data_IF_037845191975
#
_entry.id   IF_037845191975
#
_cell.length_a   1.000
_cell.length_b   1.000
_cell.length_c   1.000
_cell.angle_alpha   90.00
_cell.angle_beta   90.00
_cell.angle_gamma   90.00
#
_symmetry.space_group_name_H-M   'P 1'
#
loop_
_entity.id
_entity.type
_entity.pdbx_description
1 polymer ?
#
# COMPACT_ATOMS: atom_id res chain seq x y z
N UNK A 1 -7.83 -3.04 -14.07
CA UNK A 1 -8.28 -2.09 -12.88
C UNK A 1 -7.39 -1.81 -12.45
N UNK A 2 -7.71 -0.85 -11.14
CA UNK A 2 -6.85 0.07 -10.75
C UNK A 2 -6.79 0.03 -9.21
N UNK A 3 -6.04 -0.09 -8.08
CA UNK A 3 -6.10 0.52 -6.63
C UNK A 3 -4.68 0.86 -6.11
N UNK A 4 -5.12 2.30 -5.99
CA UNK A 4 -4.34 3.14 -5.28
C UNK A 4 -4.29 2.82 -3.61
N UNK A 5 -3.25 2.47 -3.22
CA UNK A 5 -3.43 2.49 -1.65
C UNK A 5 -1.99 3.33 -1.48
N UNK A 6 -2.61 3.60 0.38
CA UNK A 6 -1.87 4.97 1.22
C UNK A 6 -1.43 3.92 2.40
N UNK A 7 -0.33 4.15 2.52
CA UNK A 7 0.51 3.87 4.37
C UNK A 7 1.14 4.64 4.63
N UNK A 8 1.50 4.48 5.83
CA UNK A 8 2.28 5.16 6.00
C UNK A 8 3.63 4.48 7.02
N UNK A 9 5.06 5.10 7.17
CA UNK A 9 5.72 4.19 7.28
C UNK A 9 6.53 4.78 8.32
N UNK A 10 6.89 4.07 9.75
CA UNK A 10 7.36 4.90 10.97
C UNK A 10 8.66 5.14 11.23
N UNK A 11 9.25 5.73 12.10
CA UNK A 11 10.62 6.03 12.26
C UNK A 11 11.50 4.56 12.18
N UNK A 12 11.52 3.84 12.27
CA UNK A 12 11.84 2.10 12.37
C UNK A 12 12.15 1.65 10.96
N UNK A 13 11.23 2.21 9.89
CA UNK A 13 11.02 1.59 8.47
C UNK A 13 9.82 1.07 8.44
N UNK A 14 9.44 0.57 9.42
CA UNK A 14 8.20 -0.29 9.76
C UNK A 14 6.80 0.27 9.25
N UNK A 15 5.96 -0.44 8.84
CA UNK A 15 4.90 0.10 8.24
C UNK A 15 3.48 0.70 8.96
N UNK A 16 2.83 1.15 9.36
CA UNK A 16 2.25 2.01 10.68
C UNK A 16 0.62 1.55 10.83
N UNK A 17 0.52 2.05 9.46
CA UNK A 17 -1.21 1.51 8.90
C UNK A 17 -0.99 1.82 7.48
N UNK A 18 -2.59 1.40 6.27
CA UNK A 18 -2.46 0.71 5.66
C UNK A 18 -3.89 0.92 5.09
N UNK A 19 -4.45 1.42 4.01
CA UNK A 19 -5.58 1.81 3.44
C UNK A 19 -5.80 1.75 1.93
N UNK A 20 -6.86 1.56 1.64
CA UNK A 20 -7.21 1.59 0.33
C UNK A 20 -7.50 3.41 -0.25
N UNK A 21 -7.00 3.89 -0.75
CA UNK A 21 -7.77 5.52 -0.98
C UNK A 21 -8.32 5.33 -1.86
N UNK A 22 -8.26 4.74 -3.28
CA UNK A 22 -9.17 4.55 -4.48
C UNK A 22 -9.19 3.29 -5.16
N UNK A 23 -10.08 2.79 -5.85
CA UNK A 23 -9.86 1.49 -6.36
C UNK A 23 -11.22 1.77 -7.41
N UNK A 24 -10.62 0.73 -8.90
CA UNK A 24 -11.99 0.88 -9.85
C UNK A 24 -12.40 -0.89 -10.07
N UNK A 25 -11.56 -1.61 -9.24
CA UNK A 25 -11.42 -3.55 -8.88
C UNK A 25 -13.18 -3.75 -7.63
N UNK A 26 -13.30 -2.83 -7.07
CA UNK A 26 -14.20 -2.79 -6.23
C UNK A 26 -14.13 -4.80 -5.87
N UNK A 27 -13.29 -5.24 -5.42
CA UNK A 27 -12.94 -6.44 -5.21
C UNK A 27 -12.60 -6.82 -3.74
N UNK A 28 -12.89 -6.86 -2.70
CA UNK A 28 -12.60 -6.62 -1.20
C UNK A 28 -11.34 -7.91 -0.84
N UNK A 29 -11.47 -9.15 -1.57
CA UNK A 29 -10.14 -9.86 -1.36
C UNK A 29 -9.21 -9.50 -1.81
N UNK A 30 -8.68 -8.94 -3.32
CA UNK A 30 -7.49 -8.60 -3.67
C UNK A 30 -7.01 -7.13 -2.47
N UNK A 31 -8.08 -6.32 -2.10
CA UNK A 31 -7.24 -5.04 -1.98
C UNK A 31 -7.23 -5.81 -0.38
N UNK A 32 -7.35 -6.66 0.26
CA UNK A 32 -7.08 -7.30 1.67
C UNK A 32 -5.61 -8.28 1.39
N UNK A 33 -6.02 -8.77 0.43
CA UNK A 33 -4.54 -9.16 0.45
C UNK A 33 -3.39 -8.22 -0.26
N UNK A 34 -3.48 -7.28 -1.00
CA UNK A 34 -2.77 -5.69 -1.24
C UNK A 34 -2.32 -5.53 -0.29
N UNK A 35 -3.02 -4.51 0.59
CA UNK A 35 -3.07 -4.03 2.23
C UNK A 35 -1.88 -5.14 2.88
N UNK A 36 -2.50 -6.50 3.03
CA UNK A 36 -1.61 -7.68 4.07
C UNK A 36 -0.19 -7.62 3.43
N UNK A 37 0.43 -7.40 2.18
CA UNK A 37 1.30 -7.75 1.53
C UNK A 37 2.16 -6.12 2.18
N UNK A 38 1.50 -5.39 1.81
CA UNK A 38 2.52 -3.88 1.89
C UNK A 38 2.35 -3.46 3.30
N UNK A 39 1.67 -4.13 4.62
CA UNK A 39 2.02 -3.84 5.89
C UNK A 39 3.07 -4.73 5.98
N UNK A 40 3.44 -6.17 5.34
CA UNK A 40 4.54 -6.81 5.56
C UNK A 40 6.19 -6.19 5.01
N UNK A 41 5.74 -4.76 4.41
CA UNK A 41 6.84 -4.63 3.83
C UNK A 41 8.09 -3.85 4.70
N UNK A 42 9.16 -3.51 4.83
CA UNK A 42 10.43 -3.15 5.49
C UNK A 42 11.01 -1.84 4.85
N UNK A 43 10.89 -0.74 4.98
CA UNK A 43 11.68 0.24 4.47
C UNK A 43 12.96 0.56 5.29
N UNK A 44 14.02 1.93 4.83
CA UNK A 44 14.79 2.37 5.46
C UNK A 44 14.27 2.76 6.38
N UNK A 45 14.76 3.40 7.30
CA UNK A 45 14.57 4.12 8.42
C UNK A 45 14.25 5.77 8.11
N UNK A 46 12.87 6.98 8.37
CA UNK A 46 13.15 7.78 8.00
C UNK A 46 14.13 8.87 8.80
N UNK A 47 14.87 9.77 7.60
CA UNK A 47 15.70 10.53 8.44
C UNK A 47 15.87 11.30 9.38
N UNK A 48 16.20 11.44 10.76
CA UNK A 48 15.32 12.32 11.38
C UNK A 48 13.93 11.53 12.44
N UNK A 49 13.76 10.16 12.00
CA UNK A 49 13.12 10.05 12.96
C UNK A 49 11.83 10.06 12.76
N UNK A 50 11.31 11.07 11.73
CA UNK A 50 9.73 11.34 11.45
C UNK A 50 8.95 10.05 10.75
N UNK A 51 7.91 9.95 10.22
CA UNK A 51 6.96 9.67 9.71
C UNK A 51 7.19 9.88 8.03
N UNK A 52 6.69 8.98 7.70
CA UNK A 52 6.46 9.06 6.07
C UNK A 52 5.13 8.26 5.37
N UNK A 53 4.47 9.33 4.54
CA UNK A 53 3.25 9.37 3.56
C UNK A 53 3.40 8.48 2.26
N UNK A 54 2.88 7.50 2.14
CA UNK A 54 3.13 6.77 0.61
C UNK A 54 1.78 6.44 0.04
N UNK A 55 2.11 6.91 -1.32
CA UNK A 55 0.51 6.60 -2.08
C UNK A 55 1.11 5.79 -3.13
N UNK A 56 0.48 4.66 -3.90
CA UNK A 56 0.91 4.34 -4.86
C UNK A 56 -0.06 3.45 -5.48
N UNK A 57 -0.20 3.51 -7.07
CA UNK A 57 -1.28 3.12 -7.52
C UNK A 57 -0.71 1.80 -8.26
N UNK A 58 -1.97 0.40 -8.02
CA UNK A 58 -1.59 -0.49 -8.49
C UNK A 58 -2.28 -0.90 -9.83
N UNK A 59 -1.57 -0.95 -11.00
CA UNK A 59 -2.38 -1.31 -11.80
C UNK A 59 -2.53 -2.99 -12.31
N UNK A 60 -3.87 -3.54 -12.37
CA UNK A 60 -3.92 -5.11 -12.89
C UNK A 60 -4.90 -4.85 -14.14
N UNK A 61 -4.25 -5.70 -15.15
CA UNK A 61 -4.59 -5.90 -16.45
C UNK A 61 -5.56 -7.55 -16.06
N UNK A 62 -6.55 -7.32 -16.72
CA UNK A 62 -7.07 -8.40 -17.11
C UNK A 62 -6.74 -9.48 -17.62
N UNK A 63 -7.09 -10.94 -16.88
CA UNK A 63 -6.55 -11.35 -17.31
C UNK A 63 -6.60 -12.49 -18.31
N UNK A 64 -6.95 -11.91 -19.02
CA UNK A 64 -7.24 -12.45 -20.94
C UNK A 64 -6.71 -11.38 -22.09
N UNK A 65 -5.68 -10.39 -20.63
CA UNK A 65 -5.28 -9.49 -22.40
C UNK A 65 -3.97 -10.22 -22.24
#
# INVERSE_FOLDING_TARGET
GKITTAWVIGPTGGVLSTRVAETTMANANVEQCLLRVIKRLKFPPCAGGGTADVTYPWIFKSGGG
#
